data_IF_199294229724
#
_entry.id   IF_199294229724
#
_cell.length_a   1.000
_cell.length_b   1.000
_cell.length_c   1.000
_cell.angle_alpha   90.00
_cell.angle_beta   90.00
_cell.angle_gamma   90.00
#
_symmetry.space_group_name_H-M   'P 1'
#
loop_
_entity.id
_entity.type
_entity.pdbx_description
1 polymer ?
#
# COMPACT_ATOMS: atom_id res chain seq x y z
N UNK A 1 1.89 17.34 -13.96
CA UNK A 1 1.39 18.01 -12.93
C UNK A 1 1.72 17.61 -11.24
N UNK A 2 2.29 18.27 -10.91
CA UNK A 2 2.38 17.59 -10.07
C UNK A 2 2.24 18.18 -8.74
N UNK A 3 1.56 16.82 -7.87
CA UNK A 3 0.26 17.50 -6.88
C UNK A 3 0.99 17.05 -5.57
N UNK A 4 2.85 15.97 -5.89
CA UNK A 4 2.69 15.15 -4.52
C UNK A 4 3.30 16.28 -3.63
N UNK A 5 3.97 17.54 -3.97
CA UNK A 5 4.71 18.14 -2.70
C UNK A 5 3.45 18.87 -2.01
N UNK A 6 2.28 19.08 -2.21
CA UNK A 6 0.94 19.50 -1.76
C UNK A 6 0.26 18.47 -1.40
N UNK A 7 0.17 17.22 -1.94
CA UNK A 7 -0.87 16.73 -1.18
C UNK A 7 -0.11 15.17 0.28
N UNK A 8 -0.98 15.52 1.33
CA UNK A 8 -0.43 14.05 2.13
C UNK A 8 -1.29 13.11 1.48
N UNK A 9 -0.94 12.09 2.19
CA UNK A 9 -1.43 10.72 2.07
C UNK A 9 -3.04 10.52 2.24
N UNK A 10 -3.15 11.38 3.22
CA UNK A 10 -4.81 11.43 3.85
C UNK A 10 -5.65 11.93 2.47
N UNK A 11 -5.11 13.00 1.96
CA UNK A 11 -6.04 13.57 1.24
C UNK A 11 -5.69 12.33 -0.67
N UNK A 12 -4.76 12.01 -0.30
CA UNK A 12 -4.81 10.94 -1.93
C UNK A 12 -5.90 10.54 -1.74
N UNK A 13 -6.02 9.78 -0.56
CA UNK A 13 -6.48 8.08 0.13
C UNK A 13 -8.08 8.81 -0.21
N UNK A 14 -7.99 10.23 0.59
CA UNK A 14 -9.74 10.63 0.60
C UNK A 14 -10.38 10.83 -1.30
N UNK A 15 -9.78 11.26 -2.22
CA UNK A 15 -9.75 11.02 -3.90
C UNK A 15 -10.02 9.93 -4.32
N UNK A 16 -9.48 9.03 -3.59
CA UNK A 16 -9.74 7.20 -3.56
C UNK A 16 -11.24 7.09 -3.74
N UNK A 17 -11.29 7.59 -2.77
CA UNK A 17 -12.65 7.51 -2.35
C UNK A 17 -12.94 5.97 -1.44
N UNK A 18 -11.65 5.70 -0.70
CA UNK A 18 -11.45 4.04 0.33
C UNK A 18 -12.43 3.96 1.01
N UNK A 19 -13.41 3.04 1.12
CA UNK A 19 -14.07 2.47 1.79
C UNK A 19 -13.96 1.65 3.11
N UNK A 20 -14.76 1.07 3.96
CA UNK A 20 -14.51 0.42 5.34
C UNK A 20 -14.62 -0.38 4.63
N UNK A 21 -13.87 -2.20 5.45
CA UNK A 21 -13.91 -3.07 5.16
C UNK A 21 -12.60 -3.50 3.57
N UNK A 22 -12.62 -2.84 2.97
CA UNK A 22 -11.70 -2.89 1.77
C UNK A 22 -10.23 -3.57 2.07
N UNK A 23 -9.84 -4.06 0.93
CA UNK A 23 -8.35 -4.90 1.09
C UNK A 23 -7.51 -4.06 -0.16
N UNK A 24 -6.57 -3.62 0.12
CA UNK A 24 -5.31 -2.91 -0.06
C UNK A 24 -4.33 -3.39 -0.56
N UNK A 25 -3.95 -3.41 -1.62
CA UNK A 25 -3.02 -3.91 -1.64
C UNK A 25 -2.14 -2.29 -2.41
N UNK A 26 -0.50 -2.41 -1.49
CA UNK A 26 0.20 -1.13 -1.24
C UNK A 26 1.63 -1.83 -1.76
N UNK A 27 2.01 -1.39 -3.33
CA UNK A 27 3.45 -1.97 -4.12
C UNK A 27 3.93 -0.90 -3.70
N UNK A 28 5.47 -1.56 -3.07
CA UNK A 28 6.35 -0.39 -3.63
C UNK A 28 6.25 0.86 -2.34
N UNK A 29 5.76 -0.30 -1.19
CA UNK A 29 5.32 0.83 0.53
C UNK A 29 6.31 1.33 0.72
N UNK A 30 7.41 1.37 0.69
CA UNK A 30 8.24 2.15 1.70
C UNK A 30 8.39 2.21 3.20
N UNK A 31 7.78 3.55 3.08
CA UNK A 31 8.38 4.08 4.64
C UNK A 31 6.81 3.28 5.35
N UNK A 32 5.98 3.07 4.55
CA UNK A 32 4.26 2.73 4.88
C UNK A 32 3.78 3.84 5.43
N UNK A 33 3.86 5.53 4.50
CA UNK A 33 2.90 6.07 4.72
C UNK A 33 1.36 6.13 4.40
N UNK A 34 1.22 5.79 3.07
CA UNK A 34 0.17 4.94 2.41
C UNK A 34 -0.23 3.72 3.03
N UNK A 35 0.23 2.98 3.63
CA UNK A 35 -0.34 1.72 3.89
C UNK A 35 -0.97 1.95 5.31
N UNK A 36 -0.42 2.91 6.07
CA UNK A 36 -0.91 3.23 7.54
C UNK A 36 -2.16 4.39 7.70
N UNK A 37 -1.98 5.04 6.66
CA UNK A 37 -3.13 6.05 6.28
C UNK A 37 -4.46 5.10 5.18
N UNK A 38 -4.43 3.97 4.79
CA UNK A 38 -5.60 3.22 4.08
C UNK A 38 -5.50 2.34 5.18
N UNK A 39 -4.97 1.86 6.17
CA UNK A 39 -5.29 0.72 7.18
C UNK A 39 -6.40 1.60 8.33
N UNK A 40 -6.11 3.28 8.24
CA UNK A 40 -7.24 4.05 9.19
C UNK A 40 -8.10 3.75 8.25
N UNK A 41 -8.24 3.90 7.12
CA UNK A 41 -9.16 4.52 6.41
C UNK A 41 -10.25 2.70 6.43
N UNK A 42 -9.73 2.11 6.20
CA UNK A 42 -10.78 1.08 6.05
C UNK A 42 -10.73 0.13 7.35
N UNK A 43 -10.19 0.55 7.90
CA UNK A 43 -11.19 -0.08 9.44
C UNK A 43 -10.28 -1.35 9.86
N UNK A 44 -10.62 -1.65 10.96
CA UNK A 44 -10.22 -2.84 11.82
C UNK A 44 -10.62 -4.53 10.82
N UNK A 45 -11.55 -4.35 9.95
CA UNK A 45 -12.22 -5.40 8.98
C UNK A 45 -11.73 -5.64 7.81
N UNK A 46 -11.23 -3.96 7.78
CA UNK A 46 -10.28 -4.19 6.44
C UNK A 46 -8.80 -4.40 6.51
N UNK A 47 -8.01 -4.89 5.19
CA UNK A 47 -6.80 -5.67 5.58
C UNK A 47 -6.08 -4.57 4.47
N UNK A 48 -4.69 -4.38 4.70
CA UNK A 48 -3.64 -4.00 3.79
C UNK A 48 -2.81 -5.04 3.66
N UNK A 49 -2.13 -5.15 2.64
CA UNK A 49 -0.92 -5.98 2.34
C UNK A 49 -0.18 -4.69 1.56
N UNK A 50 1.25 -4.36 2.46
CA UNK A 50 2.04 -3.77 2.54
C UNK A 50 3.71 -4.49 1.70
N UNK A 51 3.06 -4.55 0.37
CA UNK A 51 4.52 -5.32 -0.58
C UNK A 51 5.77 -4.29 -0.67
N UNK A 52 6.94 -4.85 -0.39
CA UNK A 52 8.37 -4.11 -0.98
C UNK A 52 8.75 -4.72 -0.80
N UNK A 53 10.24 -5.09 -1.75
CA UNK A 53 11.49 -5.91 -2.24
C UNK A 53 12.60 -5.91 -1.09
N UNK A 54 12.15 -4.77 -0.49
CA UNK A 54 13.27 -4.38 0.57
C UNK A 54 12.90 -4.49 1.96
N UNK A 55 14.14 -5.31 3.06
CA UNK A 55 13.52 -5.94 4.24
C UNK A 55 13.34 -4.79 5.28
N UNK A 56 14.11 -3.92 5.02
CA UNK A 56 14.01 -2.79 5.99
C UNK A 56 12.90 -1.78 5.98
N UNK A 57 12.14 -1.67 4.57
CA UNK A 57 10.89 -1.04 4.24
C UNK A 57 9.87 -2.04 5.30
N UNK A 58 9.82 -3.68 4.99
CA UNK A 58 8.70 -4.00 5.82
C UNK A 58 9.45 -3.77 7.38
N UNK A 59 10.83 -3.72 7.58
CA UNK A 59 10.70 -3.45 8.80
C UNK A 59 9.64 -2.27 9.25
N UNK A 60 10.16 -1.20 8.84
CA UNK A 60 9.61 0.31 8.71
C UNK A 60 8.00 0.09 8.86
N UNK A 61 7.54 -0.35 8.02
CA UNK A 61 6.53 -0.78 8.43
C UNK A 61 5.48 -1.34 9.61
N UNK A 62 6.05 -2.30 9.74
CA UNK A 62 5.77 -3.53 10.96
C UNK A 62 6.17 -2.37 12.23
N UNK A 63 7.21 -1.52 12.13
CA UNK A 63 7.44 -0.59 13.34
C UNK A 63 6.21 0.43 13.33
N UNK A 64 6.19 0.74 12.21
CA UNK A 64 4.84 2.44 12.12
C UNK A 64 3.71 1.57 12.38
N UNK A 65 3.37 0.43 12.10
CA UNK A 65 2.18 -0.15 12.48
C UNK A 65 1.79 -0.35 14.28
N UNK A 66 2.85 -0.85 14.24
CA UNK A 66 3.13 -1.39 15.97
C UNK A 66 2.95 -0.02 16.57
N UNK A 67 3.45 0.89 16.39
CA UNK A 67 3.39 2.43 16.76
C UNK A 67 2.24 2.89 17.04
N UNK A 68 1.52 2.88 15.50
CA UNK A 68 0.14 3.52 15.84
C UNK A 68 -1.46 2.44 16.30
N UNK A 69 -1.18 0.92 16.55
CA UNK A 69 -1.71 0.31 17.09
C UNK A 69 -3.04 -0.34 15.91
N UNK A 70 -1.93 -0.26 14.86
CA UNK A 70 -2.72 -0.81 13.92
C UNK A 70 -2.46 -2.27 13.71
N UNK A 71 -3.48 -3.51 13.26
CA UNK A 71 -3.03 -4.75 13.64
C UNK A 71 -3.63 -5.70 11.91
N UNK A 72 -4.04 -4.72 11.39
CA UNK A 72 -4.82 -4.78 9.62
C UNK A 72 -3.57 -4.26 8.51
N UNK A 73 -2.21 -4.38 8.97
CA UNK A 73 -1.07 -4.37 7.97
C UNK A 73 -0.46 -5.76 7.78
N UNK A 74 -0.24 -6.14 6.92
CA UNK A 74 0.46 -7.13 6.79
C UNK A 74 1.62 -6.81 5.58
N UNK A 75 2.90 -7.02 5.94
CA UNK A 75 3.83 -6.59 5.30
C UNK A 75 4.53 -8.21 4.67
N UNK A 76 4.61 -7.85 3.49
CA UNK A 76 4.94 -9.49 2.18
C UNK A 76 6.06 -8.56 1.20
N UNK A 77 7.51 -9.45 1.73
CA UNK A 77 8.64 -9.80 0.63
C UNK A 77 7.86 -10.15 -0.55
N UNK A 78 8.04 -8.68 -1.36
CA UNK A 78 7.49 -9.07 -2.85
C UNK A 78 8.30 -8.02 -4.22
N UNK A 79 7.71 -8.16 -5.36
CA UNK A 79 8.17 -7.48 -6.13
C UNK A 79 7.37 -7.34 -7.54
N UNK A 80 6.31 -6.42 -7.60
CA UNK A 80 5.47 -5.94 -8.60
C UNK A 80 5.65 -6.53 -9.61
N UNK A 81 7.29 -6.39 -10.27
CA UNK A 81 7.67 -6.53 -11.68
C UNK A 81 7.57 -8.33 -12.30
N UNK A 82 7.35 -8.86 -11.21
CA UNK A 82 7.06 -10.39 -11.36
C UNK A 82 5.99 -10.77 -11.05
N UNK A 83 5.56 -11.81 -12.22
CA UNK A 83 4.18 -12.78 -11.84
C UNK A 83 4.58 -13.50 -10.90
N UNK A 84 4.04 -13.31 -10.27
CA UNK A 84 3.50 -14.04 -8.77
C UNK A 84 4.45 -13.44 -7.66
N UNK A 85 5.22 -12.68 -7.92
CA UNK A 85 5.84 -11.54 -6.50
C UNK A 85 5.07 -11.15 -5.55
N UNK A 86 4.36 -11.20 -5.42
CA UNK A 86 2.88 -11.26 -4.36
C UNK A 86 2.78 -12.52 -3.62
N UNK A 87 2.34 -12.61 -2.65
CA UNK A 87 1.39 -13.74 -2.75
C UNK A 87 -0.14 -13.31 -2.43
N UNK A 88 -0.82 -12.49 -3.34
CA UNK A 88 -1.88 -12.28 -3.00
C UNK A 88 -2.42 -13.01 -4.68
N UNK A 89 -3.60 -13.24 -4.13
CA UNK A 89 -4.17 -14.01 -4.90
C UNK A 89 -4.89 -12.77 -5.86
N UNK A 90 -5.16 -12.58 -6.83
CA UNK A 90 -5.61 -11.85 -8.24
C UNK A 90 -7.12 -11.86 -7.66
N UNK A 91 -7.57 -10.66 -7.80
CA UNK A 91 -9.40 -10.25 -7.57
C UNK A 91 -9.62 -10.45 -6.01
N UNK A 92 -8.38 -10.05 -5.29
CA UNK A 92 -8.43 -10.33 -3.71
C UNK A 92 -8.57 -8.89 -3.27
N UNK A 93 -8.10 -8.17 -3.94
CA UNK A 93 -7.85 -6.90 -3.41
C UNK A 93 -9.46 -6.38 -4.35
N UNK A 94 -9.61 -4.99 -2.93
CA UNK A 94 -10.42 -4.06 -3.87
C UNK A 94 -9.81 -2.97 -4.46
N UNK A 95 -8.13 -2.17 -4.23
CA UNK A 95 -7.59 -1.22 -5.13
C UNK A 95 -5.96 -1.79 -4.94
N UNK A 96 -6.00 -1.84 -5.60
CA UNK A 96 -4.14 -2.25 -5.60
C UNK A 96 -3.61 -0.57 -6.16
N UNK A 97 -2.49 -0.24 -4.79
CA UNK A 97 -2.16 0.96 -5.40
C UNK A 97 -0.19 0.80 -5.13
N UNK A 98 0.36 1.86 -6.21
CA UNK A 98 1.31 1.97 -6.46
C UNK A 98 1.94 2.85 -6.86
N UNK A 99 2.02 3.76 -5.87
CA UNK A 99 2.42 5.48 -5.98
C UNK A 99 4.34 5.44 -6.45
N UNK A 100 5.01 4.76 -6.07
CA UNK A 100 5.93 5.11 -6.04
C UNK A 100 6.84 4.43 -7.20
N UNK A 101 6.07 3.45 -7.98
CA UNK A 101 6.38 2.78 -9.14
C UNK A 101 5.88 3.61 -10.31
N UNK A 102 4.61 3.88 -10.48
CA UNK A 102 3.45 4.47 -11.18
C UNK A 102 4.36 5.37 -12.26
N UNK A 103 5.27 6.23 -11.03
CA UNK A 103 6.12 7.32 -12.03
C UNK A 103 7.16 6.93 -12.64
N UNK A 104 7.89 5.63 -12.18
CA UNK A 104 9.34 5.47 -12.76
C UNK A 104 8.84 4.85 -14.40
N UNK A 105 7.67 4.20 -14.11
CA UNK A 105 7.18 2.77 -15.24
C UNK A 105 5.94 2.76 -15.76
N UNK A 106 5.15 3.75 -16.06
CA UNK A 106 3.66 3.34 -16.18
C UNK A 106 3.48 2.08 -17.05
N UNK A 107 4.17 1.48 -17.68
CA UNK A 107 4.29 0.38 -19.20
C UNK A 107 3.87 -0.94 -18.23
N UNK A 108 4.84 -0.57 -16.95
CA UNK A 108 5.04 -1.83 -16.70
C UNK A 108 4.17 -2.00 -15.06
N UNK A 109 3.34 -1.46 -15.03
CA UNK A 109 2.26 -1.19 -13.85
C UNK A 109 0.53 -1.70 -13.80
N UNK A 110 0.82 -2.50 -15.31
CA UNK A 110 -0.66 -2.88 -15.59
C UNK A 110 -0.97 -4.34 -14.90
N UNK A 111 -2.31 -3.78 -13.84
CA UNK A 111 -2.35 -4.94 -12.37
C UNK A 111 -3.57 -5.24 -13.17
#
# INVERSE_FOLDING_TARGET
MSVTGLMTPEKIIDQLQVQLNWVIADFGAGHGFFSVAFAKKVGPSGQIFSIDILPEALEAIRSRARLEGLFNIKAIHGNLEKAGGSTIPDNFCDLVFAANILFQNPDKVAI
#
